data_IF_610197481706
#
_entry.id   IF_610197481706
#
_cell.length_a   1.000
_cell.length_b   1.000
_cell.length_c   1.000
_cell.angle_alpha   90.00
_cell.angle_beta   90.00
_cell.angle_gamma   90.00
#
_symmetry.space_group_name_H-M   'P 1'
#
loop_
_entity.id
_entity.type
_entity.pdbx_description
1 polymer ?
#
# COMPACT_ATOMS: atom_id res chain seq x y z
N UNK A 1 8.12 25.90 -25.31
CA UNK A 1 7.49 25.64 -23.75
C UNK A 1 7.06 23.82 -23.89
N UNK A 2 7.25 23.29 -22.70
CA UNK A 2 6.62 21.95 -22.23
C UNK A 2 5.34 21.52 -22.63
N UNK A 3 4.84 19.60 -23.48
CA UNK A 3 3.60 19.24 -23.61
C UNK A 3 2.96 19.60 -22.19
N UNK A 4 1.69 19.98 -22.52
CA UNK A 4 0.38 19.81 -21.36
C UNK A 4 0.94 19.00 -20.26
N UNK A 5 0.72 17.80 -20.33
CA UNK A 5 1.04 16.61 -19.04
C UNK A 5 2.30 16.64 -19.07
N UNK A 6 3.67 16.85 -19.76
CA UNK A 6 5.02 16.88 -19.00
C UNK A 6 4.96 17.91 -17.68
N UNK A 7 4.52 19.09 -17.96
CA UNK A 7 3.93 20.38 -16.75
C UNK A 7 3.44 19.96 -16.14
N UNK A 8 2.29 18.85 -16.02
CA UNK A 8 1.52 18.44 -14.99
C UNK A 8 2.00 17.46 -14.05
N UNK A 9 3.07 16.19 -14.57
CA UNK A 9 4.08 15.67 -14.20
C UNK A 9 5.06 16.58 -13.40
N UNK A 10 5.69 17.32 -13.62
CA UNK A 10 6.86 18.21 -12.96
C UNK A 10 6.11 18.89 -12.16
N UNK A 11 4.84 19.78 -11.95
CA UNK A 11 4.33 20.10 -10.75
C UNK A 11 4.11 19.43 -9.77
N UNK A 12 3.31 17.88 -10.00
CA UNK A 12 3.07 16.77 -9.19
C UNK A 12 4.19 16.74 -8.41
N UNK A 13 5.35 16.50 -9.06
CA UNK A 13 6.47 15.63 -8.38
C UNK A 13 6.94 16.95 -7.54
N UNK A 14 6.91 18.50 -8.13
CA UNK A 14 7.72 19.30 -7.06
C UNK A 14 6.68 19.42 -6.00
N UNK A 15 5.30 19.25 -6.06
CA UNK A 15 3.92 19.10 -4.66
C UNK A 15 4.51 18.00 -3.76
N UNK A 16 5.21 16.60 -4.23
CA UNK A 16 5.53 15.67 -3.57
C UNK A 16 7.13 15.43 -2.96
N UNK A 17 7.49 16.55 -3.52
CA UNK A 17 8.83 17.15 -3.10
C UNK A 17 8.82 17.80 -1.69
N UNK A 18 7.89 18.75 -1.62
CA UNK A 18 7.29 20.04 -0.92
C UNK A 18 7.03 18.75 0.34
N UNK A 19 6.01 18.19 0.10
CA UNK A 19 5.50 17.19 0.74
C UNK A 19 6.31 16.41 1.69
N UNK A 20 7.53 15.78 1.06
CA UNK A 20 8.70 15.34 1.97
C UNK A 20 8.99 16.37 2.67
N UNK A 21 9.21 17.32 2.08
CA UNK A 21 10.25 18.34 2.75
C UNK A 21 9.71 19.07 4.24
N UNK A 22 8.31 18.94 4.36
CA UNK A 22 7.76 19.83 5.46
C UNK A 22 7.89 19.43 6.54
N UNK A 23 8.29 20.26 7.74
CA UNK A 23 8.61 19.76 8.87
C UNK A 23 7.62 19.81 10.00
N UNK A 24 6.66 20.62 9.58
CA UNK A 24 5.21 21.07 10.50
C UNK A 24 3.87 20.64 10.33
N UNK A 25 2.92 20.90 10.67
CA UNK A 25 1.67 21.03 10.27
C UNK A 25 1.50 22.66 9.26
N UNK A 26 1.89 23.92 10.00
CA UNK A 26 1.68 24.81 8.75
C UNK A 26 2.59 24.90 8.21
N UNK A 27 3.79 24.10 7.55
CA UNK A 27 4.04 23.90 6.10
C UNK A 27 3.31 22.88 5.28
N UNK A 28 2.65 22.01 5.75
CA UNK A 28 1.13 21.49 4.99
C UNK A 28 0.19 22.11 4.54
N UNK A 29 0.12 22.71 5.55
CA UNK A 29 -0.91 23.84 5.32
C UNK A 29 -1.23 24.61 4.35
N UNK A 30 0.06 25.34 4.71
CA UNK A 30 1.19 26.73 3.24
C UNK A 30 0.56 25.70 1.88
N UNK A 31 1.27 24.38 1.73
CA UNK A 31 1.52 23.50 0.71
C UNK A 31 -0.38 23.05 0.03
N UNK A 32 -1.11 22.93 0.94
CA UNK A 32 -2.80 22.80 0.41
C UNK A 32 -3.14 24.02 -0.06
N UNK A 33 -2.89 25.16 0.66
CA UNK A 33 -3.31 26.01 0.34
C UNK A 33 -2.60 26.76 -1.49
N UNK A 34 -1.07 26.65 -1.16
CA UNK A 34 -0.63 26.62 -2.43
C UNK A 34 -1.26 26.09 -3.95
N UNK A 35 -1.43 24.50 -3.11
CA UNK A 35 -2.33 23.91 -4.44
C UNK A 35 -3.52 24.01 -4.65
N UNK A 36 -4.15 24.92 -3.81
CA UNK A 36 -5.75 25.61 -4.31
C UNK A 36 -5.25 26.56 -5.11
N UNK A 37 -4.34 27.38 -5.20
CA UNK A 37 -3.99 28.45 -5.98
C UNK A 37 -2.66 28.21 -6.79
N UNK A 38 -3.03 27.01 -7.44
CA UNK A 38 -1.78 27.19 -8.37
C UNK A 38 -1.86 27.00 -9.90
N UNK A 39 -1.03 28.22 -10.07
CA UNK A 39 -1.08 28.80 -11.04
C UNK A 39 -1.15 28.01 -12.62
N UNK A 40 -0.36 26.65 -12.94
CA UNK A 40 -0.63 26.05 -13.56
C UNK A 40 -1.33 24.64 -13.69
N UNK A 41 -1.18 23.58 -14.10
CA UNK A 41 -2.02 22.40 -15.04
C UNK A 41 -1.50 21.35 -14.18
N UNK A 42 -2.58 21.04 -13.21
CA UNK A 42 -2.58 20.11 -12.35
C UNK A 42 -3.40 18.52 -12.95
N UNK A 43 -3.89 18.60 -13.72
CA UNK A 43 -5.16 17.78 -14.56
C UNK A 43 -4.68 17.13 -15.88
N UNK A 44 -4.30 15.88 -15.81
CA UNK A 44 -3.84 15.19 -16.91
C UNK A 44 -4.84 15.58 -17.90
N UNK A 45 -4.41 16.07 -19.41
CA UNK A 45 -5.30 15.81 -20.49
C UNK A 45 -5.24 14.41 -20.95
N UNK A 46 -5.78 13.56 -21.05
CA UNK A 46 -5.86 12.42 -21.22
C UNK A 46 -7.13 11.80 -22.22
N UNK A 47 -7.90 12.59 -22.83
CA UNK A 47 -8.53 12.54 -24.15
C UNK A 47 -8.29 11.30 -25.07
N UNK A 48 -6.86 11.61 -25.55
CA UNK A 48 -6.54 10.74 -26.80
C UNK A 48 -6.05 9.68 -26.16
N UNK A 49 -5.86 9.24 -24.97
CA UNK A 49 -5.39 7.46 -24.61
C UNK A 49 -6.56 7.21 -23.77
N UNK A 50 -7.68 7.63 -23.31
CA UNK A 50 -9.15 7.52 -22.90
C UNK A 50 -9.83 7.03 -24.37
N UNK A 51 -9.49 7.37 -25.89
CA UNK A 51 -10.16 7.19 -26.67
C UNK A 51 -9.30 5.62 -27.25
N UNK A 52 -8.16 5.82 -27.44
CA UNK A 52 -6.89 4.76 -27.68
C UNK A 52 -7.91 3.69 -27.08
N UNK A 53 -7.43 3.26 -25.49
CA UNK A 53 -7.46 2.53 -24.41
C UNK A 53 -9.16 2.08 -24.77
N UNK A 54 -10.59 3.25 -25.29
CA UNK A 54 -11.82 2.58 -25.13
C UNK A 54 -11.95 1.60 -27.02
N UNK A 55 -11.27 2.13 -27.71
CA UNK A 55 -10.75 1.42 -29.00
C UNK A 55 -10.44 0.23 -28.99
N UNK A 56 -9.36 -0.07 -27.86
CA UNK A 56 -8.59 -1.19 -27.83
C UNK A 56 -9.33 -2.36 -26.77
N UNK A 57 -10.03 -1.63 -25.50
CA UNK A 57 -10.58 -2.80 -25.62
C UNK A 57 -12.31 -3.06 -25.92
N UNK A 58 -12.64 -2.56 -27.20
CA UNK A 58 -13.69 -2.65 -27.84
C UNK A 58 -13.16 -4.03 -28.92
N UNK A 59 -12.43 -3.79 -29.40
CA UNK A 59 -11.61 -5.10 -30.49
C UNK A 59 -11.33 -6.27 -29.62
N UNK A 60 -11.04 -5.87 -27.65
CA UNK A 60 -10.84 -7.16 -27.23
C UNK A 60 -12.13 -8.11 -26.65
N UNK A 61 -13.05 -7.40 -26.44
CA UNK A 61 -14.08 -7.59 -25.83
C UNK A 61 -15.15 -8.58 -27.06
N UNK A 62 -14.62 -8.05 -28.37
CA UNK A 62 -15.95 -8.27 -29.43
C UNK A 62 -15.79 -9.82 -29.94
N UNK A 63 -14.60 -10.65 -30.02
CA UNK A 63 -14.97 -11.92 -30.51
C UNK A 63 -15.03 -12.78 -28.93
N UNK A 64 -14.97 -12.24 -27.97
CA UNK A 64 -15.48 -12.79 -26.64
C UNK A 64 -17.16 -12.59 -27.00
N UNK A 65 -16.90 -12.18 -27.56
CA UNK A 65 -19.07 -12.15 -27.55
C UNK A 65 -19.78 -12.74 -28.81
N UNK A 66 -18.78 -12.86 -29.90
CA UNK A 66 -19.24 -13.73 -30.69
C UNK A 66 -19.11 -15.12 -30.16
N UNK A 67 -18.32 -15.85 -29.26
CA UNK A 67 -17.54 -16.94 -29.05
C UNK A 67 -18.84 -17.15 -28.04
N UNK A 68 -19.59 -16.24 -27.44
CA UNK A 68 -20.58 -16.02 -26.51
C UNK A 68 -22.06 -16.28 -26.93
N UNK A 69 -22.27 -16.26 -28.66
CA UNK A 69 -23.11 -16.70 -29.20
C UNK A 69 -24.59 -15.43 -29.09
N UNK A 70 -23.55 -14.21 -28.57
CA UNK A 70 -24.03 -12.69 -28.52
C UNK A 70 -24.99 -12.51 -29.37
N UNK A 71 -26.05 -12.37 -29.92
CA UNK A 71 -26.47 -11.62 -31.31
C UNK A 71 -26.32 -9.95 -31.67
N UNK A 72 -25.29 -9.73 -32.12
CA UNK A 72 -24.90 -8.59 -32.59
C UNK A 72 -25.82 -8.21 -33.93
N UNK A 73 -26.24 -7.17 -33.66
CA UNK A 73 -26.85 -6.47 -35.12
C UNK A 73 -25.88 -6.38 -36.34
N UNK A 74 -26.84 -6.89 -37.75
CA UNK A 74 -25.66 -7.16 -38.84
C UNK A 74 -25.38 -5.81 -39.13
N UNK A 75 -25.35 -4.78 -38.81
CA UNK A 75 -24.69 -3.59 -39.15
C UNK A 75 -23.60 -3.13 -38.36
N UNK A 76 -23.57 -3.65 -36.98
CA UNK A 76 -22.44 -3.54 -36.57
C UNK A 76 -21.61 -4.54 -37.19
N UNK A 77 -21.85 -5.96 -37.46
CA UNK A 77 -20.94 -6.59 -37.86
C UNK A 77 -20.23 -7.06 -38.78
N UNK A 78 -21.03 -5.83 -40.28
CA UNK A 78 -20.66 -5.10 -41.00
C UNK A 78 -19.45 -3.93 -41.16
N UNK A 79 -19.79 -3.09 -39.94
CA UNK A 79 -18.95 -2.05 -39.50
C UNK A 79 -17.47 -2.84 -39.08
N UNK A 80 -17.51 -4.03 -38.29
CA UNK A 80 -16.36 -4.49 -37.64
C UNK A 80 -16.15 -5.14 -38.65
N UNK A 81 -16.65 -6.08 -39.53
CA UNK A 81 -15.38 -6.53 -40.79
C UNK A 81 -14.78 -6.17 -41.31
N UNK A 82 -15.59 -4.71 -41.63
CA UNK A 82 -14.57 -3.73 -42.01
C UNK A 82 -13.36 -3.03 -41.11
N UNK A 83 -13.78 -2.91 -39.78
CA UNK A 83 -12.93 -2.29 -39.32
C UNK A 83 -11.74 -3.40 -38.83
N UNK A 84 -12.20 -4.41 -38.70
CA UNK A 84 -10.66 -5.84 -38.59
C UNK A 84 -10.28 -5.38 -39.60
N UNK A 85 -10.86 -6.10 -41.35
CA UNK A 85 -9.78 -5.60 -42.32
C UNK A 85 -8.98 -4.83 -42.55
N UNK A 86 -9.69 -3.91 -42.45
CA UNK A 86 -8.32 -2.51 -42.53
C UNK A 86 -7.54 -2.36 -41.46
N UNK A 87 -7.65 -3.06 -40.46
CA UNK A 87 -6.59 -2.93 -39.13
C UNK A 87 -5.28 -3.09 -39.66
N UNK A 88 -4.85 -3.41 -40.47
CA UNK A 88 -3.59 -3.49 -40.74
C UNK A 88 -2.92 -2.33 -41.70
N UNK A 89 -3.81 -1.28 -41.91
CA UNK A 89 -3.63 0.07 -41.89
C UNK A 89 -4.21 1.08 -41.05
N UNK A 90 -5.10 1.02 -40.42
CA UNK A 90 -5.57 2.15 -39.16
C UNK A 90 -4.86 1.67 -37.54
N UNK A 91 -4.30 0.31 -37.67
CA UNK A 91 -3.65 -0.16 -36.36
C UNK A 91 -2.38 0.57 -36.13
N UNK A 92 -1.31 0.60 -36.95
CA UNK A 92 -0.12 0.94 -37.25
C UNK A 92 0.03 3.10 -36.81
N UNK A 93 -1.40 3.24 -37.43
CA UNK A 93 -1.57 4.78 -37.40
C UNK A 93 -1.81 5.26 -36.31
N UNK A 94 -2.82 4.73 -34.84
CA UNK A 94 -2.98 5.13 -34.16
C UNK A 94 -2.35 4.67 -33.08
N UNK A 95 -1.40 3.00 -33.37
CA UNK A 95 -0.33 3.17 -32.32
C UNK A 95 0.82 3.80 -32.31
N UNK A 96 1.14 4.64 -33.49
CA UNK A 96 2.18 5.53 -34.12
C UNK A 96 2.05 7.11 -33.24
N UNK A 97 0.92 7.57 -33.27
CA UNK A 97 0.58 8.45 -32.75
C UNK A 97 0.67 9.18 -31.67
N UNK A 98 -0.10 7.20 -31.05
CA UNK A 98 0.06 7.49 -29.46
C UNK A 98 1.03 7.52 -28.82
N UNK A 99 2.34 6.41 -29.32
CA UNK A 99 3.80 6.45 -29.32
C UNK A 99 4.08 7.98 -29.21
N UNK A 100 4.17 8.31 -29.88
CA UNK A 100 4.73 9.91 -30.55
C UNK A 100 4.19 10.84 -29.22
N UNK A 101 2.52 10.85 -28.83
CA UNK A 101 1.87 11.39 -28.02
C UNK A 101 2.53 11.36 -26.53
N UNK A 102 3.06 9.74 -25.70
CA UNK A 102 3.41 9.23 -24.87
C UNK A 102 5.14 9.39 -25.07
N UNK A 103 5.90 9.90 -26.06
CA UNK A 103 7.21 10.34 -26.02
C UNK A 103 7.11 12.33 -25.43
N UNK A 104 6.22 12.45 -26.00
CA UNK A 104 5.86 13.96 -25.53
C UNK A 104 5.53 14.04 -24.35
N UNK A 105 4.53 13.67 -23.90
CA UNK A 105 4.28 13.29 -22.54
C UNK A 105 5.59 13.56 -21.50
N UNK A 106 6.60 12.96 -22.07
CA UNK A 106 7.39 12.56 -21.40
C UNK A 106 8.92 14.10 -21.23
N UNK A 107 8.76 14.19 -22.26
CA UNK A 107 9.53 15.56 -22.74
C UNK A 107 10.23 15.09 -23.76
N UNK A 108 10.36 13.96 -24.53
CA UNK A 108 11.02 13.54 -25.77
C UNK A 108 11.28 13.61 -26.96
N UNK A 109 10.97 14.89 -27.07
CA UNK A 109 10.36 15.65 -28.53
C UNK A 109 10.88 14.79 -29.84
N UNK A 110 9.73 14.32 -30.85
CA UNK A 110 10.73 13.97 -32.19
C UNK A 110 11.31 15.55 -32.69
N UNK A 111 12.37 15.33 -33.70
CA UNK A 111 13.06 16.50 -33.90
C UNK A 111 12.23 16.91 -35.58
N UNK A 112 10.65 17.31 -35.21
CA UNK A 112 10.23 17.84 -36.31
C UNK A 112 9.33 19.09 -35.81
N UNK A 113 9.50 20.38 -35.90
CA UNK A 113 8.94 21.83 -35.56
C UNK A 113 7.36 21.56 -36.18
N UNK A 114 6.62 22.53 -34.97
CA UNK A 114 4.86 22.33 -35.57
C UNK A 114 4.26 21.56 -33.83
N UNK A 115 2.94 21.72 -33.99
CA UNK A 115 2.03 21.46 -33.16
C UNK A 115 2.15 19.58 -32.58
N UNK A 116 1.48 19.36 -31.62
CA UNK A 116 1.43 18.09 -31.21
C UNK A 116 0.80 17.27 -32.08
N UNK A 117 -0.42 17.59 -32.47
CA UNK A 117 -1.58 17.38 -33.67
C UNK A 117 -0.72 17.06 -35.23
N UNK A 118 0.04 17.88 -35.41
CA UNK A 118 0.96 17.96 -36.50
C UNK A 118 2.27 16.55 -36.64
N UNK A 119 2.69 16.40 -35.28
CA UNK A 119 3.29 15.52 -35.54
C UNK A 119 3.23 13.90 -35.34
N UNK A 120 1.62 13.53 -34.62
CA UNK A 120 0.79 12.84 -34.31
C UNK A 120 0.57 12.47 -35.97
N UNK A 121 0.20 13.68 -36.67
CA UNK A 121 -0.29 13.20 -37.72
C UNK A 121 0.51 12.74 -39.07
N UNK A 122 1.40 12.85 -38.90
CA UNK A 122 2.91 12.79 -39.22
C UNK A 122 3.22 11.57 -39.14
N UNK A 123 3.40 10.93 -37.79
CA UNK A 123 3.17 9.61 -37.70
C UNK A 123 2.19 8.63 -37.94
N UNK A 124 1.03 8.79 -37.73
CA UNK A 124 -0.01 8.58 -38.31
C UNK A 124 0.40 7.76 -40.09
N UNK A 125 0.57 8.92 -40.36
CA UNK A 125 1.00 8.75 -41.98
C UNK A 125 2.10 8.13 -42.01
N UNK A 126 2.90 7.78 -41.79
CA UNK A 126 4.25 6.80 -41.42
C UNK A 126 3.59 5.55 -41.51
N UNK A 127 2.77 5.52 -40.13
CA UNK A 127 1.86 4.25 -39.83
C UNK A 127 1.27 3.58 -41.05
N UNK A 128 0.27 4.66 -41.87
CA UNK A 128 -0.59 4.24 -42.69
C UNK A 128 0.55 3.48 -43.85
N UNK A 129 1.51 4.05 -43.95
CA UNK A 129 2.28 3.80 -45.20
C UNK A 129 3.15 3.14 -44.76
N UNK A 130 3.14 2.19 -44.34
CA UNK A 130 3.64 0.77 -43.70
C UNK A 130 2.97 -0.64 -44.84
N UNK A 131 1.59 -0.02 -44.97
CA UNK A 131 0.56 -0.55 -45.84
C UNK A 131 1.39 -0.97 -47.53
N UNK A 132 2.45 -0.08 -47.44
CA UNK A 132 2.56 0.34 -49.15
C UNK A 132 4.04 -0.71 -49.25
N UNK A 133 4.69 -1.50 -48.08
CA UNK A 133 5.33 -2.22 -48.24
C UNK A 133 4.57 -4.07 -48.42
N UNK A 134 5.28 -4.51 -49.07
CA UNK A 134 4.37 -5.65 -49.88
C UNK A 134 4.04 -6.90 -48.78
N UNK A 135 5.21 -7.24 -47.63
CA UNK A 135 5.43 -8.36 -46.81
C UNK A 135 4.17 -7.59 -45.59
N UNK A 136 4.14 -6.18 -45.58
CA UNK A 136 3.25 -5.74 -44.24
C UNK A 136 1.96 -6.41 -43.85
N UNK A 137 1.33 -6.70 -45.21
CA UNK A 137 -0.08 -7.93 -44.34
C UNK A 137 0.60 -8.77 -44.01
N UNK A 138 1.22 -9.24 -44.82
CA UNK A 138 2.02 -10.79 -44.58
C UNK A 138 2.25 -10.87 -43.43
N UNK A 139 2.65 -9.84 -42.43
CA UNK A 139 3.98 -9.47 -41.46
C UNK A 139 2.79 -9.38 -40.65
N UNK A 140 1.68 -8.40 -40.11
CA UNK A 140 0.74 -8.56 -39.38
C UNK A 140 0.18 -9.54 -39.02
N UNK A 141 -0.78 -10.35 -40.07
CA UNK A 141 -1.50 -10.68 -39.67
C UNK A 141 -1.27 -12.00 -39.49
N UNK A 142 -0.03 -12.86 -40.52
CA UNK A 142 0.34 -13.81 -40.50
C UNK A 142 1.60 -14.56 -39.66
N UNK A 143 2.37 -13.15 -39.66
CA UNK A 143 3.56 -13.29 -38.63
C UNK A 143 3.10 -12.99 -37.17
N UNK A 144 2.26 -12.26 -36.67
CA UNK A 144 2.42 -11.06 -35.66
C UNK A 144 1.23 -11.77 -34.84
N UNK A 145 -0.14 -11.74 -35.47
CA UNK A 145 -1.33 -12.45 -34.98
C UNK A 145 -1.67 -13.63 -34.63
N UNK A 146 -1.11 -14.63 -36.01
CA UNK A 146 -1.42 -15.71 -36.26
C UNK A 146 -0.33 -16.83 -35.22
N UNK A 147 0.79 -16.53 -35.24
CA UNK A 147 2.18 -16.54 -34.19
C UNK A 147 1.24 -16.10 -32.90
N UNK A 148 0.89 -15.41 -32.30
CA UNK A 148 0.32 -14.65 -30.93
C UNK A 148 -1.20 -15.73 -30.54
N UNK A 149 -2.01 -15.88 -31.49
CA UNK A 149 -3.11 -16.55 -32.12
C UNK A 149 -2.73 -18.38 -30.82
N UNK A 150 -1.49 -18.52 -32.31
CA UNK A 150 -1.21 -20.50 -31.85
C UNK A 150 -0.59 -20.31 -30.65
N UNK A 151 0.40 -19.74 -30.33
CA UNK A 151 1.08 -19.44 -29.05
C UNK A 151 -0.10 -20.03 -27.63
N UNK A 152 -1.50 -19.11 -27.71
CA UNK A 152 -2.12 -18.56 -27.10
C UNK A 152 -3.40 -19.86 -26.84
N UNK A 153 -3.62 -21.43 -27.96
CA UNK A 153 -4.05 -22.01 -28.19
C UNK A 153 -5.28 -21.80 -29.14
N UNK A 154 -5.20 -20.73 -29.60
CA UNK A 154 -6.07 -20.39 -30.56
C UNK A 154 -6.23 -20.42 -32.06
N UNK A 155 -7.40 -20.47 -32.92
CA UNK A 155 -7.18 -21.21 -34.56
C UNK A 155 -7.46 -19.90 -35.26
N UNK A 156 -7.56 -18.47 -34.69
CA UNK A 156 -7.75 -17.55 -35.83
C UNK A 156 -6.81 -16.58 -35.43
N UNK A 157 -6.30 -15.75 -36.53
CA UNK A 157 -5.50 -14.45 -36.21
C UNK A 157 -6.47 -13.54 -35.58
N UNK A 158 -7.60 -13.36 -36.01
CA UNK A 158 -8.31 -12.69 -34.44
C UNK A 158 -8.30 -12.30 -33.52
N UNK A 159 -8.48 -13.73 -33.01
CA UNK A 159 -8.27 -13.79 -31.70
C UNK A 159 -6.84 -13.19 -30.80
N UNK A 160 -5.77 -13.72 -31.61
CA UNK A 160 -4.34 -13.05 -31.39
C UNK A 160 -4.50 -11.09 -31.71
N UNK A 161 -4.71 -10.86 -32.39
CA UNK A 161 -5.65 -9.41 -32.35
C UNK A 161 -6.08 -8.99 -31.28
N UNK A 162 -7.45 -9.72 -30.94
CA UNK A 162 -7.85 -9.76 -29.67
C UNK A 162 -7.45 -9.17 -28.42
N UNK A 163 -6.89 -10.59 -28.04
CA UNK A 163 -5.72 -10.84 -26.74
C UNK A 163 -5.10 -9.36 -26.52
N UNK A 164 -4.32 -9.27 -28.27
CA UNK A 164 -3.13 -8.42 -27.96
C UNK A 164 -3.73 -6.71 -27.69
N UNK A 165 -5.00 -6.30 -28.30
CA UNK A 165 -5.91 -5.54 -27.62
C UNK A 165 -6.40 -5.14 -26.26
N UNK A 166 -6.64 -6.54 -25.77
CA UNK A 166 -6.93 -6.68 -24.63
C UNK A 166 -6.07 -6.27 -23.64
N UNK A 167 -4.56 -6.90 -23.64
CA UNK A 167 -3.62 -6.83 -22.85
C UNK A 167 -3.43 -5.03 -22.89
N UNK A 168 -3.06 -4.44 -23.86
CA UNK A 168 -3.16 -3.16 -24.39
C UNK A 168 -4.06 -2.10 -23.16
N UNK A 169 -5.63 -2.94 -23.53
CA UNK A 169 -6.39 -1.95 -22.79
C UNK A 169 -6.53 -1.67 -21.72
N UNK A 170 -6.31 -2.81 -21.04
CA UNK A 170 -6.02 -3.18 -19.52
C UNK A 170 -4.93 -2.41 -18.57
N UNK A 171 -3.50 -2.60 -19.71
CA UNK A 171 -2.25 -1.65 -19.30
C UNK A 171 -2.98 -0.41 -19.26
N UNK A 172 -3.12 0.30 -20.29
CA UNK A 172 -3.75 1.65 -19.99
C UNK A 172 -4.65 2.12 -19.33
N UNK A 173 -5.66 0.88 -18.82
CA UNK A 173 -6.58 1.38 -18.30
C UNK A 173 -5.92 1.58 -16.76
N UNK A 174 -5.12 0.61 -16.30
CA UNK A 174 -4.46 0.36 -15.14
C UNK A 174 -3.95 1.75 -14.81
N UNK A 175 -2.71 2.18 -15.80
CA UNK A 175 -2.02 3.51 -16.14
C UNK A 175 -3.16 4.55 -15.75
N UNK A 176 -3.94 4.65 -16.45
CA UNK A 176 -4.54 6.36 -16.28
C UNK A 176 -5.65 6.06 -15.07
N UNK A 177 -6.02 4.94 -14.78
CA UNK A 177 -6.16 5.02 -13.14
C UNK A 177 -5.40 5.39 -11.56
N UNK A 178 -4.21 5.08 -12.34
CA UNK A 178 -2.58 5.33 -11.41
C UNK A 178 -2.45 7.09 -11.56
N UNK A 179 -2.94 7.35 -12.62
CA UNK A 179 -2.97 8.73 -12.69
C UNK A 179 -3.80 9.29 -12.36
N UNK A 180 -4.84 9.16 -12.11
CA UNK A 180 -6.00 9.97 -11.93
C UNK A 180 -5.89 10.17 -10.30
N UNK A 181 -5.36 8.93 -9.34
CA UNK A 181 -5.49 8.75 -7.97
C UNK A 181 -4.13 9.67 -7.58
N UNK A 182 -3.64 10.15 -8.41
CA UNK A 182 -2.23 10.74 -7.60
C UNK A 182 -2.77 11.91 -6.49
N UNK A 183 -4.39 12.70 -6.20
CA UNK A 183 -4.32 13.11 -5.45
C UNK A 183 -4.69 12.66 -4.29
N UNK A 184 -5.37 11.46 -4.41
CA UNK A 184 -5.37 10.70 -3.66
C UNK A 184 -4.25 10.19 -2.27
N UNK A 185 -3.56 9.49 -3.06
CA UNK A 185 -1.85 8.94 -2.74
C UNK A 185 -1.44 10.05 -1.72
N UNK A 186 -1.69 10.80 -2.46
CA UNK A 186 -0.81 12.38 -1.89
C UNK A 186 -1.19 12.90 -0.53
N UNK A 187 -2.75 12.82 -0.61
CA UNK A 187 -3.52 13.34 0.58
C UNK A 187 -3.53 12.43 1.86
N UNK A 188 -3.42 11.24 1.36
CA UNK A 188 -3.38 10.13 2.63
C UNK A 188 -1.88 9.99 3.12
N UNK A 189 -0.82 10.74 1.81
CA UNK A 189 0.34 11.16 2.85
C UNK A 189 0.94 12.47 3.86
N UNK A 190 -0.17 13.48 2.89
CA UNK A 190 -0.34 14.66 3.64
C UNK A 190 -0.82 14.53 5.38
N UNK A 191 -2.19 13.95 5.12
CA UNK A 191 -2.90 13.33 6.33
C UNK A 191 -2.29 12.81 7.10
N UNK A 192 -1.43 11.73 6.68
CA UNK A 192 -0.51 10.77 7.77
C UNK A 192 0.72 11.51 8.38
N UNK A 193 1.25 12.52 7.78
CA UNK A 193 2.21 13.32 8.30
C UNK A 193 1.83 14.73 8.80
N UNK A 194 0.29 15.16 8.59
CA UNK A 194 -0.03 16.55 9.71
C UNK A 194 -0.40 15.32 11.20
N UNK A 195 -1.05 13.78 11.26
CA UNK A 195 -0.99 12.86 12.37
C UNK A 195 0.36 12.90 13.38
N UNK A 196 1.23 12.72 12.58
CA UNK A 196 2.39 12.74 12.84
C UNK A 196 3.29 13.65 13.41
N UNK A 197 2.49 14.86 13.20
CA UNK A 197 3.21 16.22 13.46
C UNK A 197 2.01 16.81 15.03
N UNK A 198 0.73 16.10 14.91
CA UNK A 198 0.35 16.67 15.79
C UNK A 198 0.20 15.52 16.92
N UNK A 199 0.64 14.51 16.91
CA UNK A 199 1.37 13.72 18.08
C UNK A 199 3.21 13.50 18.35
N UNK A 200 3.66 14.54 18.10
CA UNK A 200 4.96 15.01 18.10
C UNK A 200 5.97 13.95 17.55
N UNK A 201 5.79 12.94 16.55
CA UNK A 201 6.10 11.56 16.35
C UNK A 201 7.17 12.15 14.93
N UNK A 202 8.48 11.67 15.49
CA UNK A 202 9.22 11.63 14.45
C UNK A 202 10.10 10.41 13.92
N UNK A 203 9.77 10.41 12.45
CA UNK A 203 10.30 9.54 11.70
C UNK A 203 12.12 9.36 12.05
N UNK A 204 12.42 7.91 12.29
CA UNK A 204 13.76 7.13 12.35
C UNK A 204 13.90 6.26 11.34
N UNK A 205 15.33 7.12 10.91
CA UNK A 205 15.81 5.54 9.50
C UNK A 205 16.16 4.46 9.93
N UNK A 206 16.01 3.68 9.38
CA UNK A 206 16.26 2.20 9.48
C UNK A 206 16.13 1.51 8.79
N UNK A 207 16.35 -0.25 8.65
CA UNK A 207 16.69 -1.37 7.40
C UNK A 207 15.85 -2.07 8.18
N UNK A 208 14.18 -1.90 7.81
CA UNK A 208 13.09 -3.02 8.26
C UNK A 208 13.68 -4.07 8.56
N UNK A 209 14.43 -5.32 7.00
CA UNK A 209 14.78 -6.45 7.49
C UNK A 209 15.87 -6.31 8.73
N UNK A 210 16.51 -5.52 8.82
CA UNK A 210 17.89 -5.90 9.56
C UNK A 210 17.25 -5.57 11.08
N UNK A 211 16.50 -4.71 11.22
CA UNK A 211 15.89 -3.66 12.41
C UNK A 211 15.18 -5.22 13.03
N UNK A 212 14.40 -5.70 11.95
CA UNK A 212 13.07 -7.17 12.75
C UNK A 212 14.19 -7.69 13.12
N UNK A 213 15.77 -7.95 12.49
CA UNK A 213 16.17 -9.58 12.92
C UNK A 213 16.91 -9.05 14.23
N UNK A 214 17.42 -8.01 14.46
CA UNK A 214 17.98 -7.69 15.81
C UNK A 214 17.13 -7.43 16.92
N UNK A 215 15.73 -7.19 16.44
CA UNK A 215 14.85 -7.30 17.74
C UNK A 215 14.16 -9.25 17.84
N UNK A 216 14.35 -9.58 16.46
CA UNK A 216 13.71 -11.35 16.80
C UNK A 216 15.04 -11.60 17.84
N UNK A 217 15.99 -11.29 18.08
CA UNK A 217 17.04 -11.60 19.28
C UNK A 217 16.53 -11.66 21.02
N UNK A 218 15.50 -10.41 21.05
CA UNK A 218 15.13 -9.88 22.46
C UNK A 218 13.75 -10.53 22.07
N UNK A 219 12.58 -10.25 21.84
CA UNK A 219 11.29 -10.30 21.68
C UNK A 219 11.01 -11.22 20.72
N UNK A 220 10.40 -12.13 20.82
CA UNK A 220 9.60 -13.21 19.66
C UNK A 220 8.11 -12.79 19.39
N UNK A 221 7.96 -11.57 19.71
CA UNK A 221 6.82 -10.69 18.75
C UNK A 221 7.03 -10.81 17.24
N UNK A 222 9.09 -10.92 17.25
CA UNK A 222 9.32 -10.60 16.20
C UNK A 222 10.05 -12.12 15.00
N UNK A 223 9.87 -13.10 15.71
CA UNK A 223 10.05 -14.56 15.58
C UNK A 223 8.46 -14.96 14.75
N UNK A 224 7.97 -13.83 14.39
CA UNK A 224 6.14 -14.40 13.85
C UNK A 224 6.26 -14.76 12.09
N UNK A 225 5.50 -15.19 11.73
CA UNK A 225 5.51 -16.13 10.23
C UNK A 225 6.69 -16.97 9.64
N UNK A 226 6.81 -17.74 8.61
CA UNK A 226 8.04 -17.98 8.50
C UNK A 226 8.47 -17.94 6.51
N UNK A 227 8.50 -16.65 6.11
CA UNK A 227 8.95 -16.08 4.86
C UNK A 227 10.02 -14.86 5.64
N UNK A 228 8.95 -13.71 4.87
CA UNK A 228 9.22 -12.12 4.92
C UNK A 228 9.43 -11.42 6.69
N UNK A 229 9.98 -11.23 7.16
CA UNK A 229 9.58 -10.29 8.14
C UNK A 229 10.32 -8.63 8.08
N UNK A 230 9.87 -7.80 8.49
CA UNK A 230 10.70 -6.36 8.41
C UNK A 230 9.36 -5.34 9.24
N UNK A 231 10.12 -4.17 9.74
CA UNK A 231 9.56 -2.98 9.83
C UNK A 231 9.41 -2.43 8.91
N UNK A 232 8.48 -1.58 8.75
CA UNK A 232 7.65 -1.01 7.42
C UNK A 232 8.00 0.60 8.08
N UNK A 233 7.47 0.46 9.18
CA UNK A 233 7.96 2.49 9.79
C UNK A 233 7.95 2.45 11.10
N UNK A 234 8.54 3.44 11.30
CA UNK A 234 9.64 3.49 12.88
C UNK A 234 9.50 4.50 13.09
N UNK A 235 8.90 5.29 14.04
CA UNK A 235 8.86 6.73 15.01
C UNK A 235 9.25 6.46 16.09
N UNK A 236 10.19 7.71 16.70
CA UNK A 236 9.84 8.12 17.78
C UNK A 236 9.53 9.66 18.44
N UNK A 237 9.18 9.55 19.69
CA UNK A 237 8.48 10.26 20.62
C UNK A 237 8.96 10.30 22.35
N UNK A 238 8.53 11.47 23.17
CA UNK A 238 8.57 11.02 24.49
C UNK A 238 6.95 11.34 24.74
N UNK A 239 6.90 10.29 25.92
CA UNK A 239 5.05 10.12 26.24
C UNK A 239 5.46 11.38 27.54
N UNK A 240 4.96 12.37 27.94
CA UNK A 240 4.97 12.57 28.96
C UNK A 240 3.64 12.90 29.60
N UNK A 241 3.37 11.74 30.92
CA UNK A 241 2.51 11.74 31.57
C UNK A 241 2.32 12.12 33.41
N UNK A 242 1.68 12.22 34.18
CA UNK A 242 1.86 12.87 35.46
C UNK A 242 2.67 12.87 36.67
N UNK A 243 3.02 11.22 36.08
CA UNK A 243 4.35 10.67 37.05
C UNK A 243 5.07 9.96 36.46
N UNK A 244 5.16 9.60 35.35
CA UNK A 244 6.17 9.20 34.52
C UNK A 244 6.20 9.69 33.27
N UNK A 245 7.75 9.82 32.68
CA UNK A 245 7.99 10.68 31.65
C UNK A 245 9.04 9.58 31.07
N UNK A 246 8.53 8.79 29.34
CA UNK A 246 9.36 7.95 29.04
C UNK A 246 9.59 8.01 27.09
N UNK A 247 11.05 7.66 27.23
CA UNK A 247 11.06 7.88 25.27
C UNK A 247 10.28 6.43 25.12
N UNK A 248 9.79 6.60 23.38
CA UNK A 248 9.28 5.53 23.27
C UNK A 248 9.66 5.46 21.63
N UNK A 249 9.44 4.38 20.84
CA UNK A 249 9.50 3.73 19.82
C UNK A 249 8.22 3.36 18.75
N UNK A 250 7.37 3.93 18.16
CA UNK A 250 5.98 3.56 17.64
C UNK A 250 6.82 2.39 15.88
N UNK A 251 6.11 1.26 16.07
CA UNK A 251 6.49 0.18 14.77
C UNK A 251 5.47 0.40 13.85
N UNK A 252 5.74 -0.35 12.58
CA UNK A 252 4.60 -1.31 12.22
C UNK A 252 5.38 -2.27 12.06
N UNK A 253 5.13 -4.02 11.86
CA UNK A 253 5.81 -4.81 11.87
C UNK A 253 5.14 -5.75 10.54
N UNK A 254 5.93 -5.69 9.38
CA UNK A 254 5.13 -6.38 8.56
C UNK A 254 5.90 -8.34 8.51
N UNK A 255 4.88 -9.24 8.37
CA UNK A 255 5.32 -10.99 8.24
C UNK A 255 4.65 -11.63 7.37
N UNK A 256 5.23 -12.26 6.73
CA UNK A 256 4.51 -13.40 5.78
C UNK A 256 4.11 -14.72 6.06
N UNK A 257 3.47 -15.08 6.35
CA UNK A 257 2.99 -17.00 6.06
C UNK A 257 2.97 -17.61 5.01
N UNK A 258 3.64 -17.92 4.22
CA UNK A 258 3.56 -19.29 3.26
C UNK A 258 3.31 -20.21 3.56
N UNK A 259 2.29 -20.46 3.09
CA UNK A 259 1.88 -22.23 3.11
C UNK A 259 1.42 -23.08 1.76
N UNK A 260 1.48 -24.16 1.43
CA UNK A 260 1.23 -24.73 0.29
C UNK A 260 0.11 -25.19 0.60
N UNK A 261 -0.90 -24.67 -0.67
CA UNK A 261 -2.12 -25.42 -0.76
C UNK A 261 -2.64 -26.47 -2.08
N UNK A 262 -2.97 -27.79 -1.90
CA UNK A 262 -2.94 -28.70 -2.54
C UNK A 262 -4.65 -28.58 -2.75
N UNK A 263 -5.04 -28.57 -3.94
CA UNK A 263 -6.06 -28.63 -4.96
C UNK A 263 -6.05 -29.77 -5.59
N UNK A 264 -7.09 -31.00 -5.31
CA UNK A 264 -7.45 -32.24 -5.89
C UNK A 264 -8.81 -31.56 -6.77
N UNK A 265 -8.78 -31.96 -7.99
CA UNK A 265 -9.85 -31.81 -8.90
C UNK A 265 -10.38 -32.88 -9.17
N UNK A 266 -11.75 -32.87 -9.42
CA UNK A 266 -12.78 -33.74 -9.31
C UNK A 266 -11.97 -35.14 -10.44
N UNK A 267 -11.50 -34.32 -10.92
CA UNK A 267 -10.54 -35.94 -12.41
C UNK A 267 -8.99 -36.49 -11.68
N UNK A 268 -9.15 -36.37 -10.02
CA UNK A 268 -7.90 -37.01 -9.45
C UNK A 268 -6.72 -36.18 -9.65
N UNK A 269 -6.26 -34.87 -10.26
CA UNK A 269 -5.39 -33.91 -10.61
C UNK A 269 -5.22 -33.37 -9.16
N UNK A 270 -3.93 -33.38 -8.84
CA UNK A 270 -3.76 -32.53 -7.81
C UNK A 270 -2.69 -31.47 -8.39
N UNK A 271 -3.19 -29.94 -7.75
CA UNK A 271 -2.54 -28.95 -8.43
C UNK A 271 -2.00 -28.31 -6.97
N UNK A 272 -1.00 -28.04 -6.90
CA UNK A 272 0.01 -27.11 -5.83
C UNK A 272 0.31 -25.60 -5.99
N UNK A 273 -0.43 -24.91 -5.02
CA UNK A 273 0.07 -23.46 -4.89
C UNK A 273 0.25 -23.63 -4.07
N UNK A 274 1.45 -22.11 -3.44
CA UNK A 274 2.16 -21.81 -2.99
C UNK A 274 1.14 -20.14 -2.91
N UNK A 275 0.54 -20.01 -1.45
CA UNK A 275 -0.16 -18.85 -1.10
C UNK A 275 0.92 -18.10 0.24
N UNK A 276 1.31 -17.04 0.31
CA UNK A 276 1.89 -16.20 0.33
C UNK A 276 0.88 -15.33 1.37
N UNK A 277 0.62 -15.11 2.86
CA UNK A 277 -0.40 -14.40 3.40
C UNK A 277 0.24 -13.45 4.49
N UNK A 278 0.21 -12.15 3.97
CA UNK A 278 1.16 -10.82 4.57
C UNK A 278 0.34 -10.54 6.17
N UNK A 279 1.03 -10.11 7.08
CA UNK A 279 0.11 -9.70 8.40
C UNK A 279 0.65 -8.67 8.96
N UNK A 280 -0.03 -7.95 9.84
CA UNK A 280 0.83 -6.23 10.37
C UNK A 280 0.53 -6.36 11.87
N UNK A 281 1.66 -6.43 12.67
CA UNK A 281 1.36 -5.93 13.91
C UNK A 281 2.36 -4.21 14.13
N UNK A 282 1.31 -3.98 15.13
CA UNK A 282 1.79 -2.50 15.75
C UNK A 282 2.28 -2.12 17.11
N UNK A 283 3.04 -1.82 17.11
CA UNK A 283 3.23 -1.69 18.68
C UNK A 283 4.56 -0.33 19.34
N UNK A 284 4.79 -0.25 20.41
CA UNK A 284 5.73 0.78 20.78
C UNK A 284 6.97 0.04 21.83
N UNK A 285 7.99 0.26 21.14
CA UNK A 285 9.46 -0.39 22.06
C UNK A 285 9.54 1.02 23.17
N UNK A 286 10.07 0.02 24.28
CA UNK A 286 10.20 1.29 25.26
C UNK A 286 11.21 0.82 26.69
N UNK A 287 11.93 1.13 26.97
CA UNK A 287 12.94 1.26 28.21
C UNK A 287 11.58 1.04 29.83
N UNK A 288 11.79 -0.03 30.17
CA UNK A 288 10.62 -0.79 31.20
C UNK A 288 11.67 -1.27 32.85
N UNK A 289 12.17 -0.42 33.25
CA UNK A 289 12.82 -1.51 34.55
C UNK A 289 12.21 -2.51 35.62
N UNK A 290 10.93 -1.99 35.67
CA UNK A 290 10.25 -3.02 36.19
C UNK A 290 10.21 -4.44 36.43
N UNK A 291 10.33 -5.03 35.55
CA UNK A 291 10.42 -6.50 34.60
C UNK A 291 11.39 -7.05 33.72
N UNK A 292 11.48 -8.14 33.38
CA UNK A 292 12.46 -8.48 32.32
C UNK A 292 12.12 -9.80 32.76
N UNK A 293 12.51 -10.41 31.28
CA UNK A 293 12.63 -11.95 30.75
C UNK A 293 11.38 -12.79 30.94
N UNK A 294 10.08 -11.82 30.93
CA UNK A 294 8.69 -12.43 30.85
C UNK A 294 7.48 -11.99 29.47
N UNK A 295 6.82 -12.38 29.57
CA UNK A 295 5.95 -12.29 28.54
C UNK A 295 4.41 -12.46 29.20
N UNK A 296 3.56 -11.47 28.67
CA UNK A 296 1.69 -11.08 28.94
C UNK A 296 1.54 -11.50 27.72
N UNK A 297 0.71 -12.39 26.96
CA UNK A 297 0.72 -12.49 25.86
C UNK A 297 -1.47 -12.78 25.86
N UNK A 298 -2.13 -11.79 25.33
CA UNK A 298 -3.87 -12.79 24.69
C UNK A 298 -3.49 -13.03 23.38
N UNK A 299 -2.39 -13.51 22.74
CA UNK A 299 -1.54 -13.70 21.18
C UNK A 299 -1.40 -15.42 21.51
N UNK A 300 -2.17 -16.12 21.22
CA UNK A 300 -2.39 -17.59 21.62
C UNK A 300 -0.47 -18.61 20.51
N UNK A 301 -0.90 -17.28 19.13
CA UNK A 301 -0.31 -17.83 18.05
C UNK A 301 1.52 -17.41 18.64
N UNK A 302 2.31 -16.87 19.76
CA UNK A 302 3.44 -17.00 20.06
C UNK A 302 4.34 -17.76 20.56
N UNK A 303 5.39 -17.92 20.29
CA UNK A 303 6.04 -18.80 21.22
C UNK A 303 6.58 -17.56 22.27
N UNK A 304 6.45 -18.84 23.55
CA UNK A 304 6.83 -18.06 25.29
C UNK A 304 7.97 -18.72 25.61
N UNK A 305 8.75 -18.18 26.01
CA UNK A 305 10.16 -18.58 26.89
C UNK A 305 9.75 -18.16 28.57
N UNK A 306 10.43 -19.62 29.22
CA UNK A 306 10.32 -19.44 30.91
C UNK A 306 8.94 -20.22 31.20
N UNK A 307 8.59 -19.85 32.35
CA UNK A 307 7.65 -21.38 33.04
C UNK A 307 5.94 -20.34 32.94
N UNK A 308 5.23 -21.08 33.02
CA UNK A 308 3.72 -20.51 33.30
C UNK A 308 3.22 -20.00 34.08
N UNK A 309 3.03 -18.88 34.12
CA UNK A 309 2.55 -18.25 36.01
C UNK A 309 0.49 -18.30 35.41
N UNK A 310 0.39 -18.57 36.79
CA UNK A 310 -0.92 -18.26 36.66
C UNK A 310 -1.17 -17.61 38.18
N UNK A 311 -2.48 -16.09 37.74
CA UNK A 311 -2.41 -15.74 39.20
C UNK A 311 -3.82 -15.85 39.94
N UNK A 312 -4.32 -15.19 40.42
CA UNK A 312 -5.34 -15.75 41.56
C UNK A 312 -6.43 -14.77 40.65
N UNK A 313 -6.55 -14.03 39.89
CA UNK A 313 -7.48 -13.89 38.76
C UNK A 313 -8.14 -14.51 37.22
N UNK A 314 -9.00 -15.19 37.92
CA UNK A 314 -9.08 -16.00 36.85
C UNK A 314 -10.13 -15.16 35.74
N UNK A 315 -10.61 -14.30 35.51
CA UNK A 315 -10.83 -13.37 34.81
C UNK A 315 -9.70 -13.24 33.46
N UNK A 316 -8.53 -12.28 34.65
CA UNK A 316 -7.16 -11.92 34.01
C UNK A 316 -6.31 -13.40 33.19
N UNK A 317 -6.41 -14.39 33.85
CA UNK A 317 -6.17 -15.46 33.54
C UNK A 317 -6.64 -16.43 31.64
N UNK A 318 -7.69 -15.98 31.38
CA UNK A 318 -8.49 -16.25 30.29
C UNK A 318 -8.47 -15.26 29.18
N UNK A 319 -7.94 -14.27 29.10
CA UNK A 319 -7.43 -13.54 28.82
C UNK A 319 -6.29 -13.75 28.26
N UNK A 320 -5.20 -13.55 29.11
CA UNK A 320 -3.71 -13.78 29.24
C UNK A 320 -3.35 -15.12 29.47
N UNK A 321 -2.20 -15.40 28.38
CA UNK A 321 -1.11 -16.75 28.92
C UNK A 321 0.38 -15.93 29.54
N UNK A 322 0.93 -15.87 30.90
CA UNK A 322 1.76 -15.07 31.44
C UNK A 322 2.76 -16.35 31.46
N UNK A 323 4.42 -16.09 31.25
CA UNK A 323 5.08 -17.02 30.93
C UNK A 323 6.38 -15.95 31.61
N UNK A 324 7.16 -16.49 32.36
CA UNK A 324 8.30 -16.17 33.01
C UNK A 324 9.71 -16.82 33.28
N UNK A 325 11.19 -16.00 33.01
CA UNK A 325 12.01 -17.38 33.46
C UNK A 325 11.62 -17.31 35.65
N UNK A 326 11.85 -16.51 36.27
CA UNK A 326 11.36 -16.16 37.42
C UNK A 326 9.68 -15.74 37.89
N UNK A 327 9.10 -16.60 38.56
CA UNK A 327 7.43 -16.61 38.80
C UNK A 327 7.53 -15.49 39.57
N UNK A 328 8.53 -14.84 40.42
CA UNK A 328 8.32 -14.03 41.46
C UNK A 328 8.35 -12.24 40.77
N UNK A 329 8.76 -12.40 39.72
CA UNK A 329 9.19 -11.35 39.01
C UNK A 329 8.01 -11.00 37.93
N UNK A 330 7.05 -11.74 37.63
CA UNK A 330 5.26 -11.97 37.30
C UNK A 330 4.42 -11.39 38.35
N UNK A 331 4.76 -11.95 39.42
CA UNK A 331 4.14 -11.58 40.66
C UNK A 331 3.98 -10.65 41.11
N UNK A 332 5.35 -10.03 41.00
CA UNK A 332 5.93 -8.62 41.86
C UNK A 332 5.04 -7.36 40.43
N UNK A 333 5.27 -7.70 39.29
CA UNK A 333 4.53 -6.51 38.17
C UNK A 333 2.93 -6.78 38.02
N UNK A 334 2.41 -8.24 38.45
CA UNK A 334 1.14 -8.83 37.95
C UNK A 334 0.36 -8.85 39.60
N UNK A 335 0.47 -7.22 40.09
CA UNK A 335 -0.41 -6.90 41.01
C UNK A 335 -1.97 -6.61 40.55
N UNK A 336 -2.92 -6.70 41.48
CA UNK A 336 -4.31 -6.85 41.60
C UNK A 336 -4.41 -5.78 40.22
N UNK A 337 -4.33 -4.65 40.71
CA UNK A 337 -4.47 -3.20 40.16
C UNK A 337 -3.91 -3.34 38.59
N UNK A 338 -2.73 -3.70 37.90
CA UNK A 338 -2.36 -4.07 36.72
C UNK A 338 -3.15 -5.17 36.17
N UNK A 339 -3.36 -6.35 36.83
CA UNK A 339 -4.14 -7.28 36.47
C UNK A 339 -5.29 -6.91 35.60
N UNK A 340 -6.08 -5.96 36.75
CA UNK A 340 -7.28 -5.19 36.38
C UNK A 340 -7.07 -4.14 34.71
N UNK A 341 -6.36 -3.15 35.23
CA UNK A 341 -5.86 -2.80 34.08
C UNK A 341 -5.85 -3.10 32.56
N UNK A 342 -4.82 -4.71 32.24
CA UNK A 342 -4.25 -5.00 31.19
C UNK A 342 -5.87 -6.11 31.12
N UNK A 343 -6.87 -6.22 31.76
CA UNK A 343 -7.94 -7.22 31.11
C UNK A 343 -8.71 -6.35 31.10
N UNK A 344 -9.09 -4.83 30.98
CA UNK A 344 -9.50 -3.40 30.32
C UNK A 344 -9.35 -3.89 29.17
N UNK A 345 -8.03 -3.87 28.64
CA UNK A 345 -6.98 -3.50 28.24
C UNK A 345 -7.31 -4.59 27.00
N UNK A 346 -7.42 -5.62 27.35
CA UNK A 346 -7.87 -6.67 26.47
C UNK A 346 -9.08 -6.57 25.58
N UNK A 347 -9.77 -5.82 26.36
CA UNK A 347 -11.74 -5.94 25.44
C UNK A 347 -10.91 -4.47 24.67
N UNK A 348 -10.14 -4.06 24.34
CA UNK A 348 -10.53 -2.97 23.79
C UNK A 348 -9.22 -2.84 22.39
N UNK A 349 -8.40 -3.96 22.53
CA UNK A 349 -7.29 -3.85 21.43
C UNK A 349 -7.28 -5.47 21.13
N UNK A 350 -7.10 -6.00 20.00
CA UNK A 350 -7.06 -7.23 19.68
C UNK A 350 -5.42 -8.02 19.55
N UNK A 351 -5.40 -9.09 20.53
CA UNK A 351 -4.69 -9.53 20.43
C UNK A 351 -3.03 -8.61 21.16
N UNK A 352 -3.14 -8.20 22.49
CA UNK A 352 -2.00 -7.42 22.61
C UNK A 352 -1.22 -8.17 23.30
N UNK A 353 0.22 -7.81 23.20
CA UNK A 353 1.75 -8.45 23.65
C UNK A 353 2.16 -7.69 24.33
N UNK A 354 2.43 -8.57 25.75
CA UNK A 354 3.61 -7.51 26.19
C UNK A 354 5.11 -8.44 26.39
N UNK A 355 6.28 -7.90 26.00
CA UNK A 355 7.20 -8.68 25.78
C UNK A 355 8.39 -7.97 26.28
N UNK A 356 9.18 -8.60 27.93
CA UNK A 356 9.56 -8.02 28.50
C UNK A 356 11.04 -8.49 28.47
N UNK A 357 11.96 -8.35 27.65
CA UNK A 357 13.10 -8.81 27.14
C UNK A 357 14.45 -8.78 27.72
N UNK A 358 15.25 -8.70 27.38
CA UNK A 358 16.55 -9.05 28.56
C UNK A 358 16.95 -7.04 28.12
N UNK A 359 17.72 -6.56 29.06
CA UNK A 359 17.92 -5.08 28.90
C UNK A 359 16.85 -4.17 29.32
N UNK A 360 15.65 -4.79 30.31
CA UNK A 360 14.75 -3.71 30.99
C UNK A 360 14.27 -3.43 29.69
N UNK A 361 13.68 -3.90 28.22
CA UNK A 361 13.04 -3.18 26.98
C UNK A 361 11.39 -3.94 27.61
N UNK A 362 10.50 -2.86 27.07
CA UNK A 362 9.30 -3.27 26.71
C UNK A 362 8.66 -3.44 25.15
N UNK A 363 8.42 -4.20 24.86
CA UNK A 363 7.93 -4.80 23.27
C UNK A 363 6.51 -4.96 23.86
N UNK A 364 5.49 -3.85 23.04
CA UNK A 364 3.96 -4.00 23.33
C UNK A 364 3.26 -3.87 21.96
N UNK A 365 2.67 -5.17 21.60
CA UNK A 365 2.38 -5.44 20.44
C UNK A 365 0.72 -5.96 20.22
N UNK A 366 0.08 -5.48 19.22
CA UNK A 366 -1.56 -5.34 19.37
C UNK A 366 -1.47 -5.46 17.35
N UNK A 367 -2.92 -6.44 17.29
CA UNK A 367 -3.16 -6.23 15.69
C UNK A 367 -4.13 -5.21 15.38
N UNK A 368 -4.05 -4.28 15.86
CA UNK A 368 -5.16 -2.88 15.62
C UNK A 368 -4.10 -2.00 14.38
N UNK A 369 -4.12 -1.16 13.91
CA UNK A 369 -3.24 -0.28 13.27
C UNK A 369 -3.27 1.06 14.38
N UNK A 370 -2.42 1.15 15.11
CA UNK A 370 -1.90 2.37 15.66
C UNK A 370 -2.09 3.64 15.54
N UNK A 371 -1.91 3.89 13.47
CA UNK A 371 -1.83 4.56 12.76
C UNK A 371 -2.74 4.48 11.95
N UNK A 372 -3.84 4.24 12.16
CA UNK A 372 -5.46 4.14 11.41
C UNK A 372 -5.86 4.78 11.91
N UNK A 373 -5.73 6.25 10.86
CA UNK A 373 -6.54 7.11 10.42
C UNK A 373 -7.11 7.54 9.29
N UNK A 374 -8.32 8.44 9.28
CA UNK A 374 -9.18 8.10 7.62
C UNK A 374 -9.37 9.66 7.77
N UNK A 375 -8.91 10.36 6.51
CA UNK A 375 -9.32 11.49 6.05
C UNK A 375 -10.58 11.40 5.23
N UNK A 376 -11.39 13.08 5.51
CA UNK A 376 -13.00 12.98 4.70
C UNK A 376 -12.50 13.55 3.67
N UNK A 377 -11.80 14.72 3.58
CA UNK A 377 -11.20 15.72 2.43
C UNK A 377 -10.13 15.06 1.57
N UNK A 378 -9.51 15.63 0.77
CA UNK A 378 -8.43 15.62 -0.33
C UNK A 378 -7.94 16.78 -0.73
N UNK A 379 -6.84 16.90 -1.53
CA UNK A 379 -6.39 17.78 -2.66
C UNK A 379 -7.31 18.13 -4.06
N UNK A 380 -8.11 16.90 -3.88
CA UNK A 380 -9.50 17.41 -4.77
C UNK A 380 -10.31 18.25 -4.36
N UNK A 381 -10.50 18.73 -2.74
CA UNK A 381 -10.80 19.69 -2.71
C UNK A 381 -10.03 20.51 -1.19
N UNK A 382 -9.35 21.41 -1.91
CA UNK A 382 -7.94 22.00 -1.22
C UNK A 382 -8.59 22.97 0.20
N UNK A 383 -9.63 23.16 0.42
CA UNK A 383 -10.37 23.99 0.81
C UNK A 383 -10.25 23.55 2.16
N UNK A 384 -11.60 22.72 2.09
CA UNK A 384 -12.02 21.35 2.89
C UNK A 384 -11.15 20.77 3.49
N UNK A 385 -10.04 20.17 3.13
CA UNK A 385 -8.83 19.71 3.62
C UNK A 385 -7.89 19.93 4.54
N UNK A 386 -7.92 21.62 3.97
CA UNK A 386 -7.02 22.52 4.56
C UNK A 386 -7.90 22.88 6.12
N UNK A 387 -8.83 22.92 6.12
CA UNK A 387 -9.84 23.06 7.32
C UNK A 387 -9.40 21.50 8.18
N UNK A 388 -9.97 20.90 7.58
CA UNK A 388 -9.76 19.19 8.18
C UNK A 388 -8.06 19.14 8.93
N UNK A 389 -7.06 19.07 8.15
CA UNK A 389 -5.92 19.48 8.42
C UNK A 389 -5.46 20.33 9.18
N UNK A 390 -5.77 21.59 9.86
CA UNK A 390 -6.22 22.89 10.50
C UNK A 390 -6.34 21.57 12.25
N UNK A 391 -7.58 20.70 11.72
CA UNK A 391 -7.67 20.24 13.22
C UNK A 391 -6.59 19.36 13.80
N UNK A 392 -6.36 19.19 15.36
CA UNK A 392 -5.61 18.19 15.69
C UNK A 392 -5.95 16.76 15.61
N UNK A 393 -5.27 15.82 14.73
CA UNK A 393 -5.48 14.55 14.73
C UNK A 393 -4.56 13.79 15.69
N UNK A 394 -5.67 13.19 16.66
CA UNK A 394 -5.22 12.26 17.57
C UNK A 394 -5.25 10.46 17.33
N UNK A 395 -4.29 10.23 17.64
CA UNK A 395 -3.93 8.85 17.12
C UNK A 395 -4.35 8.18 18.69
N UNK A 396 -5.91 8.09 18.86
CA UNK A 396 -6.45 7.04 20.27
C UNK A 396 -5.83 6.28 20.57
N UNK A 397 -5.74 5.16 19.46
CA UNK A 397 -5.40 3.70 19.69
C UNK A 397 -3.77 3.72 20.65
N UNK A 398 -2.96 4.70 20.03
CA UNK A 398 -1.84 4.68 20.32
C UNK A 398 -1.57 5.68 22.19
N UNK A 399 -2.75 6.39 22.12
CA UNK A 399 -2.19 7.40 23.01
C UNK A 399 -3.45 6.50 24.27
N UNK A 400 -4.00 5.56 24.02
CA UNK A 400 -4.07 4.12 25.09
C UNK A 400 -3.21 3.47 25.58
N UNK A 401 -2.39 2.53 24.50
CA UNK A 401 -1.36 1.95 24.62
C UNK A 401 -0.28 2.62 25.72
N UNK A 402 -0.02 3.80 25.06
CA UNK A 402 0.98 4.66 26.59
C UNK A 402 0.44 4.92 27.39
N UNK A 403 -0.90 4.66 27.35
CA UNK A 403 -1.33 5.29 28.98
C UNK A 403 -1.86 3.93 29.94
N UNK A 404 -1.68 2.96 28.85
CA UNK A 404 -1.50 1.53 29.93
C UNK A 404 0.17 1.33 30.31
N UNK A 405 1.18 1.74 29.66
CA UNK A 405 2.15 1.53 30.03
C UNK A 405 2.41 2.46 30.78
N UNK A 406 2.11 3.75 30.82
CA UNK A 406 2.15 4.79 32.30
C UNK A 406 1.46 4.15 33.55
N UNK A 407 -0.05 3.31 33.29
CA UNK A 407 -0.19 3.25 34.48
C UNK A 407 0.47 1.70 35.19
N UNK A 408 1.06 1.54 33.81
CA UNK A 408 1.50 -0.32 34.35
C UNK A 408 3.18 0.09 35.07
N UNK A 409 4.07 1.46 34.70
CA UNK A 409 5.28 2.08 35.25
C UNK A 409 4.61 2.69 36.91
N UNK A 410 3.45 3.35 37.27
CA UNK A 410 3.18 3.58 38.53
C UNK A 410 2.65 3.14 39.28
N UNK A 411 2.05 1.80 39.43
CA UNK A 411 1.83 0.71 39.78
C UNK A 411 2.87 -0.27 40.44
N UNK A 412 3.91 -0.58 39.48
CA UNK A 412 5.21 -1.33 39.59
C UNK A 412 5.74 -0.57 40.75
N UNK A 413 6.23 0.84 40.60
CA UNK A 413 6.99 2.01 41.34
C UNK A 413 6.72 1.70 42.38
N UNK A 414 5.54 2.21 42.62
CA UNK A 414 4.68 1.22 44.70
C UNK A 414 4.89 0.23 45.35
N UNK A 415 4.77 -0.24 44.32
CA UNK A 415 5.48 -2.06 44.43
C UNK A 415 6.73 -2.38 44.73
N UNK A 416 7.60 -1.82 44.29
CA UNK A 416 8.90 -1.85 44.01
C UNK A 416 9.79 -0.94 45.12
N UNK A 417 9.24 0.02 45.75
CA UNK A 417 9.40 0.92 46.99
C UNK A 417 8.79 0.38 48.36
N UNK A 418 8.30 -0.54 48.50
CA UNK A 418 7.49 -1.04 49.56
C UNK A 418 8.55 -2.53 50.06
N UNK A 419 9.14 -2.18 49.54
CA UNK A 419 10.55 -3.70 49.30
C UNK A 419 11.92 -3.66 49.53
N UNK A 420 12.21 -2.25 49.91
CA UNK A 420 13.19 -1.58 50.48
C UNK A 420 13.34 -1.20 51.73
#
# INVERSE_FOLDING_TARGET
MLAHNAQVTRNIAAIRTDVEAAKSQDDLLALVRRVEHHKGPLDYSDNWYRFFCAISLFFALLPIAFELGLVVPDFVMQVLSSALRYSVVWYPMLVLATLTRYFEDKGKRLPVPGPIWGRMLLMAAVGAALQLIPQWPYWYWDFYFDSLASFLGFWYPSSGFAVHNGMIGVLMLFWLRTRTKWRNKLSDKIFLKDALFNNNLEAVPFEGKKLAKELEGSFKEFDRGNDLREIQSLYKSTYQGDIHQFDYQLYRFHYVIKRTETTTDADGKSTTRTVRDSYYRHGVLLDFPFAQEMSISNDFGIKRRGERYKSASNEFNRQYRVHAKELMTAARLLSPAVEEKLTVFAKQLKKPVLEFGQQERLCLAVSDDLLAIKRVHGLDNPKAFAEELAGHTELKLMSKVLELVHEMMRFSDNNFKASA
#
